data_IF_652337567727
#
_entry.id   IF_652337567727
#
_cell.length_a   1.000
_cell.length_b   1.000
_cell.length_c   1.000
_cell.angle_alpha   90.00
_cell.angle_beta   90.00
_cell.angle_gamma   90.00
#
_symmetry.space_group_name_H-M   'P 1'
#
loop_
_entity.id
_entity.type
_entity.pdbx_description
1 polymer ?
#
# COMPACT_ATOMS: atom_id res chain seq x y z
N UNK A 1 46.61 -21.35 33.40
CA UNK A 1 44.90 -22.06 33.37
C UNK A 1 44.24 -21.94 32.52
N UNK A 2 43.59 -23.12 31.67
CA UNK A 2 42.61 -22.87 30.26
C UNK A 2 42.68 -22.07 29.36
N UNK A 3 43.39 -22.89 28.34
CA UNK A 3 42.51 -22.60 26.90
C UNK A 3 41.65 -23.29 26.81
N UNK A 4 40.26 -22.47 26.07
CA UNK A 4 39.57 -23.60 25.70
C UNK A 4 39.41 -23.69 24.21
N UNK A 5 39.74 -24.42 23.52
CA UNK A 5 39.49 -24.89 22.06
C UNK A 5 37.96 -25.07 21.80
N UNK A 6 37.46 -24.64 20.44
CA UNK A 6 35.68 -25.00 20.23
C UNK A 6 36.00 -25.23 18.50
N UNK A 7 36.29 -26.50 18.37
CA UNK A 7 36.09 -27.32 16.43
C UNK A 7 34.96 -27.05 16.46
N UNK A 8 34.86 -27.15 15.43
CA UNK A 8 34.07 -28.02 14.40
C UNK A 8 32.68 -27.55 13.88
N UNK A 9 32.41 -27.45 12.63
CA UNK A 9 31.84 -28.28 11.73
C UNK A 9 32.18 -27.33 10.48
N UNK A 10 32.67 -28.52 9.47
CA UNK A 10 32.95 -28.70 8.10
C UNK A 10 31.65 -29.64 7.22
N UNK A 11 31.18 -29.16 6.57
CA UNK A 11 30.53 -30.11 5.77
C UNK A 11 30.78 -30.10 4.35
N UNK A 12 31.82 -30.74 3.86
CA UNK A 12 31.61 -31.15 2.34
C UNK A 12 30.84 -32.00 1.67
N UNK A 13 30.35 -31.51 0.20
CA UNK A 13 29.36 -32.55 -0.09
C UNK A 13 29.50 -32.02 -1.31
N UNK A 14 30.42 -32.85 -2.30
CA UNK A 14 30.97 -32.96 -3.71
C UNK A 14 28.98 -33.65 -4.18
N UNK A 15 28.68 -33.03 -5.85
CA UNK A 15 28.72 -33.91 -6.54
C UNK A 15 28.14 -32.88 -7.69
N UNK A 16 28.25 -32.73 -8.75
CA UNK A 16 27.81 -33.35 -9.91
C UNK A 16 26.75 -32.03 -10.75
N UNK A 17 27.44 -31.41 -12.11
CA UNK A 17 26.72 -30.68 -13.16
C UNK A 17 26.20 -32.33 -13.76
N UNK A 18 24.90 -31.93 -14.41
CA UNK A 18 25.41 -30.85 -16.27
C UNK A 18 24.15 -30.05 -16.39
N UNK A 19 25.15 -29.49 -17.57
CA UNK A 19 24.03 -28.92 -18.45
C UNK A 19 22.53 -28.96 -19.16
N UNK A 20 22.03 -27.54 -19.22
CA UNK A 20 20.89 -27.47 -19.85
C UNK A 20 21.13 -26.47 -21.09
N UNK A 21 21.70 -26.45 -22.02
CA UNK A 21 21.51 -25.73 -23.70
C UNK A 21 20.52 -26.25 -24.30
N UNK A 22 19.46 -25.37 -24.02
CA UNK A 22 18.30 -25.85 -25.31
C UNK A 22 17.31 -24.64 -25.18
N UNK A 23 17.68 -23.82 -26.32
CA UNK A 23 16.58 -23.27 -27.27
C UNK A 23 15.41 -22.42 -26.82
N UNK A 24 15.47 -21.06 -26.99
CA UNK A 24 14.88 -20.14 -28.60
C UNK A 24 13.69 -21.56 -29.17
N UNK A 25 12.51 -20.83 -28.53
CA UNK A 25 11.24 -21.05 -29.86
C UNK A 25 10.49 -19.71 -29.95
N UNK A 26 10.55 -18.61 -30.75
CA UNK A 26 9.98 -17.72 -31.52
C UNK A 26 8.43 -18.55 -31.41
N UNK A 27 7.51 -17.77 -30.78
CA UNK A 27 6.28 -17.87 -31.62
C UNK A 27 5.75 -17.10 -31.59
N UNK A 28 4.98 -17.03 -33.41
CA UNK A 28 4.24 -15.59 -33.75
C UNK A 28 3.05 -15.12 -33.66
N UNK A 29 3.14 -13.68 -33.84
CA UNK A 29 1.51 -13.14 -33.85
C UNK A 29 0.84 -13.88 -34.92
N UNK A 30 -0.57 -14.34 -34.57
CA UNK A 30 -1.40 -14.56 -35.09
C UNK A 30 -2.42 -13.36 -34.96
N UNK A 31 -2.60 -12.17 -36.15
CA UNK A 31 -3.72 -11.63 -36.10
C UNK A 31 -5.17 -11.98 -36.93
N UNK A 32 -5.97 -11.95 -36.64
CA UNK A 32 -7.46 -11.57 -37.39
C UNK A 32 -8.10 -13.09 -37.24
N UNK A 33 -9.40 -12.41 -36.52
CA UNK A 33 -10.86 -13.65 -37.69
C UNK A 33 -11.89 -12.55 -36.70
N UNK A 34 -12.37 -11.43 -37.70
CA UNK A 34 -13.48 -11.06 -38.00
C UNK A 34 -14.67 -12.51 -37.80
N UNK A 35 -16.49 -12.11 -38.07
CA UNK A 35 -17.16 -12.72 -38.35
C UNK A 35 -18.09 -13.27 -37.02
N UNK A 36 -19.22 -13.16 -36.73
CA UNK A 36 -20.40 -12.46 -37.81
C UNK A 36 -21.52 -12.77 -36.57
N UNK A 37 -22.20 -11.59 -37.07
CA UNK A 37 -23.69 -11.31 -36.63
C UNK A 37 -24.67 -13.02 -36.66
N UNK A 38 -25.09 -13.25 -35.72
CA UNK A 38 -25.94 -14.34 -35.67
C UNK A 38 -26.95 -14.10 -34.67
N UNK A 39 -28.25 -13.45 -35.16
CA UNK A 39 -29.83 -13.52 -34.62
C UNK A 39 -30.65 -14.64 -34.44
N UNK A 40 -31.47 -14.65 -33.73
CA UNK A 40 -32.89 -15.68 -32.96
C UNK A 40 -32.17 -16.41 -32.05
N UNK A 41 -33.11 -17.11 -31.09
CA UNK A 41 -34.54 -16.46 -30.81
C UNK A 41 -34.76 -17.10 -29.52
N UNK A 42 -36.06 -16.74 -28.72
CA UNK A 42 -36.87 -16.74 -28.02
C UNK A 42 -36.46 -18.09 -27.13
N UNK A 43 -35.97 -17.56 -25.56
CA UNK A 43 -35.71 -18.16 -24.35
C UNK A 43 -37.38 -17.88 -23.63
N UNK A 44 -37.91 -18.64 -22.80
CA UNK A 44 -38.84 -18.63 -21.34
C UNK A 44 -38.40 -18.11 -20.80
N UNK A 45 -38.95 -17.31 -19.86
CA UNK A 45 -39.05 -16.54 -18.58
C UNK A 45 -39.50 -17.64 -17.66
N UNK A 46 -38.58 -18.38 -16.61
CA UNK A 46 -38.83 -19.31 -15.89
C UNK A 46 -38.96 -18.18 -14.76
N UNK A 47 -40.75 -18.74 -14.36
CA UNK A 47 -41.21 -18.36 -13.08
C UNK A 47 -40.00 -18.05 -11.50
N UNK A 48 -40.12 -17.04 -10.50
CA UNK A 48 -39.29 -17.45 -9.59
C UNK A 48 -40.24 -18.20 -8.44
N UNK A 49 -39.37 -19.58 -7.99
CA UNK A 49 -39.89 -20.48 -7.30
C UNK A 49 -39.87 -19.51 -5.77
N UNK A 50 -41.00 -18.71 -5.65
CA UNK A 50 -41.01 -18.11 -3.84
C UNK A 50 -41.48 -19.20 -3.12
N UNK A 51 -40.46 -19.43 -2.05
CA UNK A 51 -40.54 -20.12 -0.80
C UNK A 51 -41.56 -19.15 -0.10
N UNK A 52 -42.55 -19.47 0.58
CA UNK A 52 -43.19 -18.90 1.79
C UNK A 52 -42.70 -18.90 2.83
N UNK A 53 -42.46 -17.27 3.43
CA UNK A 53 -42.05 -17.51 4.47
C UNK A 53 -43.14 -17.32 5.68
N UNK A 54 -43.02 -17.87 6.76
CA UNK A 54 -44.22 -18.09 7.47
C UNK A 54 -44.33 -16.41 8.39
N UNK A 55 -45.62 -16.61 8.24
CA UNK A 55 -46.49 -15.48 8.97
C UNK A 55 -46.49 -15.55 10.61
N UNK A 56 -45.73 -14.80 11.19
CA UNK A 56 -45.63 -14.44 11.98
C UNK A 56 -45.87 -12.82 12.47
N UNK A 57 -47.78 -12.85 12.46
CA UNK A 57 -48.16 -12.44 13.64
C UNK A 57 -48.03 -11.40 14.58
N UNK A 58 -48.51 -10.40 15.20
CA UNK A 58 -48.04 -9.41 15.72
C UNK A 58 -47.04 -8.52 15.91
N UNK A 59 -47.51 -7.14 15.27
CA UNK A 59 -47.00 -6.05 16.00
C UNK A 59 -48.31 -4.92 15.62
N UNK A 60 -48.42 -5.05 17.27
CA UNK A 60 -49.39 -3.89 17.20
C UNK A 60 -48.81 -2.75 17.02
N UNK A 61 -49.54 -1.78 16.32
CA UNK A 61 -49.51 -0.33 15.82
C UNK A 61 -49.31 0.06 17.26
N UNK A 62 -48.95 0.28 18.42
CA UNK A 62 -48.40 1.12 19.21
C UNK A 62 -46.85 2.87 19.04
N UNK A 63 -48.02 3.08 18.22
CA UNK A 63 -47.41 4.51 18.09
C UNK A 63 -46.93 4.78 19.77
N UNK A 64 -46.18 4.20 20.55
CA UNK A 64 -45.43 4.84 22.03
C UNK A 64 -44.91 6.14 21.81
N UNK A 65 -45.42 6.81 22.31
CA UNK A 65 -44.91 8.15 22.08
C UNK A 65 -44.12 8.18 23.56
N UNK A 66 -42.89 8.67 22.98
CA UNK A 66 -41.97 8.52 24.42
C UNK A 66 -41.86 10.15 24.06
N UNK A 67 -41.67 11.26 24.83
CA UNK A 67 -42.11 12.45 25.35
C UNK A 67 -40.66 12.95 24.09
N UNK A 68 -41.73 14.23 22.94
CA UNK A 68 -40.80 14.78 22.28
C UNK A 68 -40.70 14.17 20.97
N UNK A 69 -40.39 13.24 20.94
CA UNK A 69 -39.70 12.28 19.99
C UNK A 69 -40.86 11.21 18.85
N UNK A 70 -41.11 11.18 17.62
CA UNK A 70 -41.58 9.86 17.05
C UNK A 70 -40.43 9.19 16.59
N UNK A 71 -40.21 8.31 16.94
CA UNK A 71 -39.56 6.90 16.22
C UNK A 71 -40.35 6.52 15.18
N UNK A 72 -39.59 6.98 13.77
CA UNK A 72 -40.62 6.28 12.44
C UNK A 72 -38.95 5.67 12.46
N UNK A 73 -39.70 4.28 12.35
CA UNK A 73 -38.60 3.48 10.88
C UNK A 73 -39.18 3.51 9.69
N UNK A 74 -37.67 3.71 9.17
CA UNK A 74 -37.52 3.73 7.63
C UNK A 74 -37.86 2.26 7.39
N UNK A 75 -38.08 2.22 5.66
CA UNK A 75 -37.91 0.92 4.99
C UNK A 75 -36.93 0.14 5.13
N UNK A 76 -35.88 0.51 5.86
CA UNK A 76 -34.54 -0.61 6.15
C UNK A 76 -34.54 -0.58 7.71
N UNK A 77 -34.94 -0.01 7.96
CA UNK A 77 -34.95 -0.42 9.48
C UNK A 77 -34.70 0.09 10.62
N UNK A 78 -34.38 1.14 10.11
CA UNK A 78 -33.40 2.67 10.90
C UNK A 78 -34.49 3.21 11.79
N UNK A 79 -34.68 3.21 12.62
CA UNK A 79 -35.41 3.87 13.89
C UNK A 79 -34.52 5.35 13.12
N UNK A 80 -35.27 6.32 12.94
CA UNK A 80 -35.01 7.88 12.61
C UNK A 80 -36.64 8.69 13.83
N UNK A 81 -35.60 9.51 14.66
CA UNK A 81 -36.30 9.95 15.55
C UNK A 81 -36.49 11.62 14.85
N UNK A 82 -37.74 11.53 15.20
CA UNK A 82 -37.76 12.97 14.32
C UNK A 82 -38.63 13.90 15.51
N UNK A 83 -38.35 15.16 15.56
CA UNK A 83 -38.75 16.09 16.89
C UNK A 83 -40.38 15.82 16.52
N UNK A 84 -41.38 15.70 16.76
CA UNK A 84 -43.02 15.75 16.92
C UNK A 84 -43.18 17.17 16.92
N UNK A 85 -43.74 17.61 15.31
CA UNK A 85 -44.17 18.80 15.00
C UNK A 85 -45.24 19.22 16.06
N UNK A 86 -45.13 19.85 17.32
CA UNK A 86 -46.33 20.60 18.12
C UNK A 86 -47.15 21.16 17.29
N UNK A 87 -48.50 21.30 16.86
CA UNK A 87 -48.97 22.24 15.89
C UNK A 87 -49.12 23.72 16.56
N UNK A 88 -48.50 23.66 17.85
CA UNK A 88 -48.57 25.30 18.68
C UNK A 88 -47.05 25.74 18.11
N UNK A 89 -47.41 27.12 18.26
CA UNK A 89 -45.79 27.72 17.35
C UNK A 89 -44.84 28.07 18.87
N UNK A 90 -44.98 27.31 20.07
CA UNK A 90 -44.20 27.41 20.90
C UNK A 90 -42.84 26.46 20.35
N UNK A 91 -41.70 26.98 20.20
CA UNK A 91 -40.35 26.35 20.48
C UNK A 91 -39.97 25.58 21.16
N UNK A 92 -39.82 24.06 20.38
CA UNK A 92 -39.72 22.59 22.07
C UNK A 92 -38.51 23.12 23.02
N UNK A 93 -38.67 23.14 24.10
CA UNK A 93 -37.70 23.57 25.13
C UNK A 93 -37.43 21.89 25.64
N UNK A 94 -36.20 21.63 24.54
CA UNK A 94 -35.25 20.47 24.60
C UNK A 94 -34.58 20.63 26.10
N UNK A 95 -35.20 19.57 26.79
CA UNK A 95 -34.53 19.48 28.38
C UNK A 95 -33.34 18.76 27.94
N UNK A 96 -32.25 19.52 29.24
CA UNK A 96 -31.19 18.83 29.26
C UNK A 96 -30.65 17.92 28.98
N UNK A 97 -31.83 16.78 29.75
CA UNK A 97 -31.12 15.43 29.41
C UNK A 97 -31.25 14.69 27.84
N UNK A 98 -32.52 15.42 27.09
CA UNK A 98 -32.94 15.31 25.66
C UNK A 98 -31.30 15.36 25.12
N UNK A 99 -31.04 16.76 25.04
CA UNK A 99 -29.94 17.15 24.44
C UNK A 99 -28.67 16.36 24.57
N UNK A 100 -28.54 15.75 25.79
CA UNK A 100 -27.60 14.34 26.03
C UNK A 100 -27.85 13.37 25.53
N UNK A 101 -28.86 12.82 25.21
CA UNK A 101 -29.24 11.22 24.62
C UNK A 101 -28.94 11.85 23.14
N UNK A 102 -29.24 13.00 21.98
CA UNK A 102 -29.03 13.45 20.91
C UNK A 102 -27.54 13.57 20.87
N UNK A 103 -26.61 13.72 21.52
CA UNK A 103 -25.50 13.88 21.63
C UNK A 103 -24.57 12.32 21.59
N UNK A 104 -25.30 11.69 22.29
CA UNK A 104 -24.51 10.42 22.49
C UNK A 104 -25.22 9.57 21.19
N UNK A 105 -25.57 10.23 21.17
CA UNK A 105 -26.43 8.99 19.62
C UNK A 105 -25.66 9.65 18.13
N UNK A 106 -25.32 11.14 18.03
CA UNK A 106 -24.81 11.41 17.36
C UNK A 106 -23.57 10.72 17.28
N UNK A 107 -22.43 10.46 18.75
CA UNK A 107 -21.25 10.09 18.73
C UNK A 107 -21.47 8.30 18.48
N UNK A 108 -22.48 7.83 18.53
CA UNK A 108 -22.67 6.23 18.13
C UNK A 108 -23.04 6.16 16.77
N UNK A 109 -23.30 6.99 15.97
CA UNK A 109 -23.89 6.98 14.39
C UNK A 109 -22.54 7.45 14.00
N UNK A 110 -21.60 8.89 14.54
CA UNK A 110 -20.32 9.05 13.93
C UNK A 110 -19.46 7.79 14.08
N UNK A 111 -19.21 6.89 15.01
CA UNK A 111 -18.10 5.65 15.84
C UNK A 111 -18.81 4.23 14.56
N UNK A 112 -19.92 4.39 13.95
CA UNK A 112 -19.89 3.80 12.98
C UNK A 112 -19.69 3.72 11.65
N UNK A 113 -20.46 5.27 10.89
CA UNK A 113 -20.01 6.01 9.80
C UNK A 113 -18.38 5.89 10.09
N UNK A 114 -17.50 6.17 11.05
CA UNK A 114 -16.29 5.82 10.89
C UNK A 114 -15.70 3.90 10.09
N UNK A 115 -16.23 3.59 11.39
CA UNK A 115 -15.94 1.83 11.12
C UNK A 115 -16.34 1.73 9.27
N UNK A 116 -17.55 2.05 9.04
CA UNK A 116 -17.62 1.63 7.67
C UNK A 116 -16.80 2.72 6.71
N UNK A 117 -16.52 3.41 6.45
CA UNK A 117 -15.15 4.37 6.14
C UNK A 117 -14.08 3.56 6.05
N UNK A 118 -14.05 2.76 7.29
CA UNK A 118 -12.42 2.03 7.22
C UNK A 118 -12.56 0.36 6.74
N UNK A 119 -13.96 0.17 6.35
CA UNK A 119 -14.34 -1.43 5.53
C UNK A 119 -14.56 -1.05 4.15
N UNK A 120 -13.15 -0.88 3.88
CA UNK A 120 -13.34 -0.62 2.36
C UNK A 120 -13.47 -2.44 1.49
N UNK A 121 -14.81 -1.99 0.54
CA UNK A 121 -15.19 -3.03 0.01
C UNK A 121 -14.76 -3.52 -1.17
N UNK A 122 -14.29 -4.57 -1.18
CA UNK A 122 -13.43 -5.03 -2.54
C UNK A 122 -13.93 -4.67 -3.58
N UNK A 123 -13.15 -4.44 -4.54
CA UNK A 123 -13.45 -3.92 -5.63
C UNK A 123 -13.49 -4.73 -6.83
N UNK A 124 -12.96 -6.01 -6.48
CA UNK A 124 -13.46 -7.69 -6.98
C UNK A 124 -13.61 -8.49 -6.13
N UNK A 125 -14.80 -9.32 -6.45
CA UNK A 125 -15.02 -10.75 -6.41
C UNK A 125 -14.96 -11.88 -6.93
N UNK A 126 -14.25 -13.30 -6.51
CA UNK A 126 -14.35 -13.84 -7.12
C UNK A 126 -15.56 -14.82 -7.17
N UNK A 127 -16.31 -15.14 -8.20
CA UNK A 127 -17.64 -15.67 -9.34
C UNK A 127 -17.48 -16.88 -9.86
N UNK A 128 -17.85 -18.25 -9.61
CA UNK A 128 -17.89 -19.23 -10.46
C UNK A 128 -18.79 -19.06 -11.39
N UNK A 129 -17.81 -18.86 -12.67
CA UNK A 129 -18.96 -18.92 -13.89
C UNK A 129 -18.89 -19.97 -14.85
N UNK A 130 -20.13 -20.70 -14.79
CA UNK A 130 -19.96 -21.95 -15.79
C UNK A 130 -19.87 -21.27 -17.04
N UNK A 131 -18.95 -22.28 -17.90
CA UNK A 131 -18.28 -21.84 -19.16
C UNK A 131 -19.04 -22.73 -19.95
N UNK A 132 -19.23 -22.57 -21.55
CA UNK A 132 -19.60 -23.31 -22.39
C UNK A 132 -19.18 -24.08 -22.29
N UNK A 133 -18.28 -24.91 -22.13
CA UNK A 133 -17.90 -26.59 -21.62
C UNK A 133 -18.60 -27.20 -20.54
N UNK A 134 -19.26 -26.62 -19.87
CA UNK A 134 -19.72 -26.81 -18.44
C UNK A 134 -18.89 -27.10 -17.08
N UNK A 135 -17.50 -26.70 -17.64
CA UNK A 135 -16.86 -26.50 -16.88
C UNK A 135 -16.71 -25.46 -15.63
N UNK A 136 -16.59 -25.13 -14.53
CA UNK A 136 -16.83 -24.03 -14.05
C UNK A 136 -15.60 -23.42 -13.91
N UNK A 137 -15.47 -21.84 -13.91
CA UNK A 137 -14.21 -21.07 -14.23
C UNK A 137 -13.93 -20.14 -13.19
N UNK A 138 -13.41 -19.97 -12.37
CA UNK A 138 -13.37 -18.61 -11.43
C UNK A 138 -12.67 -17.65 -12.09
N UNK A 139 -13.84 -16.32 -12.43
CA UNK A 139 -13.13 -15.42 -12.96
C UNK A 139 -13.58 -14.09 -11.70
N UNK A 140 -13.24 -12.69 -12.44
CA UNK A 140 -13.21 -11.69 -11.10
C UNK A 140 -14.39 -10.50 -11.98
N UNK A 141 -15.27 -10.74 -11.38
CA UNK A 141 -16.66 -9.51 -11.29
C UNK A 141 -15.91 -8.47 -10.40
N UNK A 142 -15.87 -7.29 -11.65
CA UNK A 142 -15.89 -5.76 -10.64
C UNK A 142 -17.19 -5.59 -9.94
N UNK A 143 -17.37 -5.50 -8.77
CA UNK A 143 -18.50 -5.10 -7.64
C UNK A 143 -18.60 -3.69 -7.64
N UNK A 144 -19.74 -3.25 -8.22
CA UNK A 144 -20.21 -1.91 -7.98
C UNK A 144 -19.84 -1.25 -6.88
N UNK A 145 -19.09 -0.14 -6.46
CA UNK A 145 -19.03 0.58 -5.07
C UNK A 145 -20.24 1.38 -5.26
N UNK A 146 -21.45 1.07 -3.67
CA UNK A 146 -22.31 1.80 -3.58
C UNK A 146 -21.69 3.08 -2.69
N UNK A 147 -21.95 4.16 -3.18
CA UNK A 147 -21.33 5.28 -1.92
C UNK A 147 -21.97 5.35 -0.67
N UNK A 148 -21.40 5.22 0.01
CA UNK A 148 -21.55 5.58 1.52
C UNK A 148 -22.20 6.64 1.96
N UNK A 149 -23.71 6.70 2.77
CA UNK A 149 -24.84 7.43 2.83
C UNK A 149 -24.12 7.88 4.35
N UNK A 150 -24.73 9.65 4.11
CA UNK A 150 -23.92 10.11 5.31
C UNK A 150 -24.99 9.79 6.37
N UNK A 151 -24.52 9.61 8.13
CA UNK A 151 -25.17 9.59 9.19
C UNK A 151 -26.04 10.54 9.50
N UNK A 152 -27.78 10.11 9.54
CA UNK A 152 -28.62 10.68 9.84
C UNK A 152 -28.64 11.97 10.49
N UNK A 153 -27.36 11.92 11.70
CA UNK A 153 -27.03 13.31 12.46
C UNK A 153 -26.62 13.99 11.78
N UNK A 154 -26.02 13.98 10.75
CA UNK A 154 -25.56 14.85 9.41
C UNK A 154 -26.44 15.76 9.06
N UNK A 155 -27.23 14.96 8.36
CA UNK A 155 -28.51 15.88 7.61
C UNK A 155 -28.92 16.61 8.18
N UNK A 156 -29.35 16.34 9.76
CA UNK A 156 -29.69 17.50 9.85
C UNK A 156 -29.06 18.47 10.14
N UNK A 157 -28.04 18.61 9.89
CA UNK A 157 -27.06 19.64 10.29
C UNK A 157 -27.24 20.59 8.69
N UNK A 158 -26.98 19.21 7.87
CA UNK A 158 -27.01 20.47 6.18
C UNK A 158 -28.56 20.35 5.96
N UNK A 159 -29.55 20.15 6.49
CA UNK A 159 -31.20 20.11 6.25
C UNK A 159 -31.24 21.45 5.84
N UNK A 160 -30.83 22.47 6.98
CA UNK A 160 -30.94 23.85 6.94
C UNK A 160 -30.23 24.65 5.38
N UNK A 161 -29.17 24.11 5.70
CA UNK A 161 -27.94 24.69 4.40
C UNK A 161 -28.76 24.05 2.99
N UNK A 162 -29.83 23.04 2.69
CA UNK A 162 -30.57 22.64 1.55
C UNK A 162 -32.10 23.69 1.49
N UNK A 163 -31.99 23.61 2.55
CA UNK A 163 -33.43 24.22 2.83
C UNK A 163 -33.43 26.08 2.49
N UNK A 164 -32.25 26.41 3.02
CA UNK A 164 -32.67 28.27 3.20
C UNK A 164 -31.34 28.80 2.28
N UNK A 165 -30.60 28.08 2.33
CA UNK A 165 -29.29 29.05 0.99
C UNK A 165 -29.29 28.52 -0.05
N UNK A 166 -29.90 27.64 -0.90
CA UNK A 166 -30.13 27.62 -1.87
C UNK A 166 -28.74 26.43 -2.69
N UNK A 167 -28.97 25.39 -1.55
CA UNK A 167 -27.69 24.88 -1.70
C UNK A 167 -27.95 23.30 -2.07
N UNK A 168 -27.37 23.29 -3.52
CA UNK A 168 -28.31 22.22 -4.86
C UNK A 168 -27.81 20.54 -3.71
N UNK A 169 -28.75 19.70 -3.98
CA UNK A 169 -28.67 18.45 -3.27
C UNK A 169 -27.71 17.73 -4.10
N UNK A 170 -27.32 17.63 -5.60
CA UNK A 170 -26.69 17.51 -6.55
C UNK A 170 -25.28 17.77 -6.31
N UNK A 171 -24.88 18.71 -5.09
CA UNK A 171 -23.39 18.84 -4.36
C UNK A 171 -22.96 18.60 -3.21
N UNK A 172 -24.37 18.10 -2.66
CA UNK A 172 -24.06 16.85 -1.71
C UNK A 172 -22.63 15.80 -2.08
N UNK A 173 -21.87 15.68 -0.97
CA UNK A 173 -20.32 14.87 -1.14
C UNK A 173 -20.83 13.25 -1.41
N UNK A 174 -20.60 12.66 -2.62
CA UNK A 174 -20.74 11.44 -2.76
C UNK A 174 -19.24 10.99 -2.26
N UNK A 175 -19.59 10.34 -0.69
CA UNK A 175 -18.45 9.44 0.14
C UNK A 175 -18.15 7.99 -0.70
N UNK A 176 -17.46 8.42 -1.23
CA UNK A 176 -16.82 6.49 -1.96
C UNK A 176 -15.57 6.07 -0.73
N UNK A 177 -15.87 5.03 -0.09
CA UNK A 177 -15.21 3.98 0.61
C UNK A 177 -13.77 3.69 -0.51
N UNK A 178 -12.51 4.14 -0.58
CA UNK A 178 -11.95 3.40 -1.21
C UNK A 178 -10.34 3.16 -0.87
N UNK A 179 -10.14 1.86 -1.05
CA UNK A 179 -8.79 1.17 -0.58
C UNK A 179 -7.82 2.34 -1.19
N UNK A 180 -7.19 3.18 -0.20
CA UNK A 180 -5.84 3.80 0.26
C UNK A 180 -5.29 2.79 -0.67
N UNK A 181 -4.24 2.76 -1.82
CA UNK A 181 -3.31 2.31 -2.40
C UNK A 181 -2.16 2.26 -0.85
N UNK A 182 -1.60 0.68 -0.56
CA UNK A 182 -0.66 0.46 0.83
C UNK A 182 0.35 1.62 -0.19
N UNK A 183 0.74 1.87 0.65
CA UNK A 183 1.94 3.28 -0.04
C UNK A 183 3.22 2.37 -0.28
N UNK A 184 3.04 1.73 -1.17
CA UNK A 184 4.01 0.89 -1.96
C UNK A 184 5.01 2.37 -2.17
N UNK A 185 5.95 2.58 -1.72
CA UNK A 185 6.78 3.84 -2.02
C UNK A 185 7.65 2.75 -3.21
N UNK A 186 7.29 3.79 -4.60
CA UNK A 186 7.99 3.14 -5.86
C UNK A 186 9.38 3.83 -5.67
N UNK A 187 10.38 3.02 -6.60
CA UNK A 187 11.52 3.93 -6.31
C UNK A 187 11.60 3.86 -8.28
N UNK A 188 11.64 5.24 -8.68
CA UNK A 188 11.86 5.29 -10.30
C UNK A 188 13.06 5.31 -10.43
N UNK A 189 13.86 4.91 -11.82
CA UNK A 189 15.11 4.74 -12.12
C UNK A 189 15.68 5.89 -11.86
N UNK A 190 15.21 7.38 -12.07
CA UNK A 190 15.90 8.68 -11.84
C UNK A 190 15.97 8.48 -9.92
N UNK A 191 15.49 7.74 -8.83
CA UNK A 191 15.49 8.12 -8.01
C UNK A 191 16.87 6.88 -7.28
N UNK A 192 16.90 5.72 -8.22
CA UNK A 192 18.39 4.88 -8.20
C UNK A 192 19.10 5.88 -8.30
N UNK A 193 19.63 6.42 -9.87
CA UNK A 193 20.90 7.24 -10.13
C UNK A 193 21.34 8.37 -9.01
N UNK A 194 20.03 8.89 -8.46
CA UNK A 194 20.29 9.82 -7.61
C UNK A 194 20.97 8.69 -5.82
N UNK A 195 20.27 7.58 -5.95
CA UNK A 195 20.63 6.94 -4.74
C UNK A 195 22.18 6.35 -5.15
N UNK A 196 22.57 5.97 -5.86
CA UNK A 196 23.77 5.86 -6.24
C UNK A 196 24.90 6.82 -6.25
N UNK A 197 24.82 7.96 -6.98
CA UNK A 197 25.11 9.27 -6.21
C UNK A 197 25.55 9.84 -5.06
N UNK A 198 24.35 9.44 -4.24
CA UNK A 198 24.54 9.93 -2.32
C UNK A 198 25.36 8.83 -2.35
N UNK A 199 25.29 7.29 -2.30
CA UNK A 199 26.32 6.62 -2.26
C UNK A 199 27.94 6.96 -2.31
N UNK A 200 28.34 7.43 -3.26
CA UNK A 200 29.61 8.13 -3.88
C UNK A 200 30.04 9.11 -2.91
N UNK A 201 28.93 10.06 -2.14
CA UNK A 201 29.29 11.11 -1.53
C UNK A 201 29.54 11.14 -0.55
N UNK A 202 28.20 10.17 0.05
CA UNK A 202 28.46 9.87 1.56
C UNK A 202 28.18 8.49 2.51
N UNK A 203 28.90 7.35 1.82
CA UNK A 203 28.81 6.27 1.75
C UNK A 203 27.88 5.23 1.81
N UNK A 204 28.08 4.01 2.58
CA UNK A 204 26.63 3.35 2.55
C UNK A 204 26.21 3.44 4.13
N UNK A 205 26.77 4.09 4.76
CA UNK A 205 26.15 4.02 6.23
C UNK A 205 25.56 5.33 6.76
N UNK A 206 25.81 6.19 6.23
CA UNK A 206 25.01 7.68 5.75
C UNK A 206 24.31 7.76 5.38
N UNK A 207 23.04 7.02 5.72
CA UNK A 207 21.42 7.30 4.73
C UNK A 207 21.07 8.12 5.00
N UNK A 208 21.57 9.27 6.36
CA UNK A 208 20.78 10.36 7.24
C UNK A 208 21.13 11.07 6.24
N UNK A 209 22.38 11.48 5.86
CA UNK A 209 23.12 11.91 5.20
C UNK A 209 22.61 12.92 3.51
N UNK A 210 22.05 11.10 3.11
CA UNK A 210 21.81 11.28 1.84
C UNK A 210 20.50 11.27 1.53
N UNK A 211 19.23 11.10 2.98
CA UNK A 211 17.77 11.74 2.67
C UNK A 211 17.64 13.09 2.72
N UNK A 212 19.11 13.43 3.99
CA UNK A 212 18.56 15.36 4.14
C UNK A 212 18.65 15.77 2.75
N UNK A 213 19.86 15.21 2.02
CA UNK A 213 20.59 16.17 0.70
C UNK A 213 19.78 16.20 -0.15
N UNK A 214 19.61 14.45 -0.85
CA UNK A 214 19.67 13.75 -1.84
C UNK A 214 17.90 13.48 -1.90
N UNK A 215 17.75 13.05 -0.93
CA UNK A 215 15.98 12.39 -0.92
C UNK A 215 15.39 12.49 0.06
N UNK A 216 14.89 13.83 0.43
CA UNK A 216 13.89 14.36 1.56
C UNK A 216 12.51 13.62 1.67
N UNK A 217 12.70 13.20 0.24
CA UNK A 217 10.92 12.64 0.31
C UNK A 217 10.74 11.38 0.45
N UNK A 218 12.40 10.42 1.11
CA UNK A 218 12.11 9.21 1.25
C UNK A 218 12.71 8.82 2.70
N UNK A 219 12.31 7.90 3.33
CA UNK A 219 12.70 7.77 4.67
C UNK A 219 14.09 6.93 4.63
N UNK A 220 14.68 6.86 5.67
CA UNK A 220 15.99 6.13 6.14
C UNK A 220 16.12 4.77 5.71
N UNK A 221 14.96 4.12 6.54
CA UNK A 221 14.10 2.94 6.31
C UNK A 221 14.13 2.60 4.85
N UNK A 222 13.24 3.32 3.96
CA UNK A 222 13.13 3.50 2.62
C UNK A 222 14.51 3.10 1.69
N UNK A 223 15.50 3.90 1.84
CA UNK A 223 16.91 4.16 1.18
C UNK A 223 17.10 2.70 1.89
N UNK A 224 17.77 2.68 3.13
CA UNK A 224 18.13 1.38 3.29
C UNK A 224 17.60 0.22 2.56
N UNK A 225 16.39 0.02 2.44
CA UNK A 225 15.55 -1.48 1.95
C UNK A 225 15.94 -1.27 0.62
N UNK A 226 15.82 -0.09 -0.30
CA UNK A 226 15.98 0.00 -1.59
C UNK A 226 17.44 -0.42 -1.95
N UNK A 227 18.42 0.11 -0.83
CA UNK A 227 19.89 -0.05 -1.24
C UNK A 227 20.43 -1.99 -1.31
N UNK A 228 19.65 -2.28 -0.31
CA UNK A 228 19.54 -4.08 0.27
C UNK A 228 18.92 -4.87 -0.93
N UNK A 229 17.88 -4.32 -1.06
CA UNK A 229 17.48 -4.84 -2.36
C UNK A 229 18.10 -4.47 -4.16
N UNK A 230 18.79 -3.85 -4.06
CA UNK A 230 19.30 -3.41 -5.14
C UNK A 230 20.39 -4.32 -5.37
N UNK A 231 21.18 -4.03 -4.26
CA UNK A 231 22.82 -4.81 -4.15
C UNK A 231 21.88 -6.93 -3.39
N UNK A 232 20.97 -7.17 -3.67
CA UNK A 232 20.52 -8.77 -3.17
C UNK A 232 21.02 -9.42 -4.81
N UNK A 233 21.77 -10.56 -4.45
CA UNK A 233 22.05 -11.98 -5.26
C UNK A 233 20.92 -11.87 -6.62
N UNK A 234 19.88 -11.77 -6.25
CA UNK A 234 18.76 -12.07 -7.35
C UNK A 234 18.89 -10.39 -8.27
N UNK A 235 19.23 -9.70 -7.52
CA UNK A 235 18.79 -8.23 -8.51
C UNK A 235 19.66 -8.48 -9.91
N UNK A 236 18.64 -7.63 -10.81
CA UNK A 236 19.51 -7.85 -11.44
C UNK A 236 20.57 -7.12 -11.73
N UNK A 237 21.52 -6.59 -13.00
CA UNK A 237 23.10 -5.72 -12.69
C UNK A 237 22.41 -4.29 -12.72
N UNK A 238 23.02 -3.71 -12.26
CA UNK A 238 22.67 -1.89 -11.25
C UNK A 238 23.77 -1.24 -11.02
N UNK A 239 24.24 0.03 -11.10
CA UNK A 239 25.43 0.18 -10.92
C UNK A 239 25.40 0.32 -8.63
N UNK A 240 24.78 0.62 -8.16
CA UNK A 240 24.70 0.32 -6.63
C UNK A 240 24.53 -0.75 -6.42
N UNK A 241 24.71 -1.78 -6.92
CA UNK A 241 24.75 -3.10 -6.80
C UNK A 241 26.94 -3.45 -6.92
N UNK A 242 26.98 -2.71 -8.16
CA UNK A 242 28.32 -2.32 -8.70
C UNK A 242 29.64 -1.94 -7.82
N UNK A 243 28.88 -0.55 -7.39
CA UNK A 243 29.48 -0.10 -6.26
C UNK A 243 29.60 -0.78 -5.08
N UNK A 244 28.59 -1.66 -4.72
CA UNK A 244 28.72 -2.10 -3.30
C UNK A 244 29.35 -3.39 -3.06
N UNK A 245 30.04 -4.05 -4.50
CA UNK A 245 30.73 -5.30 -4.28
C UNK A 245 31.70 -4.66 -4.61
N UNK A 246 31.96 -3.90 -5.35
CA UNK A 246 34.07 -2.86 -4.98
C UNK A 246 34.01 -2.45 -3.78
N UNK A 247 33.59 -2.54 -2.69
CA UNK A 247 33.77 -2.55 -1.48
C UNK A 247 34.15 -3.97 -0.77
N UNK A 248 34.18 -5.01 -1.56
CA UNK A 248 34.78 -6.29 -1.08
C UNK A 248 35.98 -6.67 -2.35
N UNK A 249 35.80 -6.23 -3.25
CA UNK A 249 36.85 -6.86 -4.36
C UNK A 249 38.18 -6.10 -3.74
N UNK A 250 39.01 -7.09 -3.29
CA UNK A 250 40.74 -6.62 -3.35
C UNK A 250 41.05 -5.26 -4.05
N UNK A 251 42.05 -4.97 -3.56
CA UNK A 251 42.94 -4.20 -4.02
C UNK A 251 43.81 -4.32 -5.24
N UNK A 252 43.61 -3.95 -6.04
CA UNK A 252 44.62 -4.19 -7.46
C UNK A 252 45.79 -3.75 -7.37
N UNK A 253 46.82 -4.20 -7.95
CA UNK A 253 48.36 -3.41 -7.92
C UNK A 253 48.85 -2.50 -8.17
N UNK A 254 47.81 -1.90 -9.30
CA UNK A 254 47.65 -0.49 -9.94
C UNK A 254 47.23 0.26 -8.81
N UNK A 255 46.24 0.36 -8.17
CA UNK A 255 45.55 0.80 -7.02
C UNK A 255 46.72 0.91 -6.15
N UNK A 256 47.17 -0.22 -5.47
CA UNK A 256 48.48 -0.43 -4.32
C UNK A 256 49.28 0.32 -4.93
N UNK A 257 49.91 0.44 -6.04
CA UNK A 257 51.01 1.29 -6.39
C UNK A 257 50.55 2.95 -5.98
N UNK A 258 49.44 2.92 -6.80
CA UNK A 258 48.62 4.41 -6.11
C UNK A 258 49.12 4.81 -4.66
N UNK A 259 48.39 4.10 -4.07
CA UNK A 259 48.62 4.09 -2.53
C UNK A 259 49.50 4.42 -2.11
N UNK A 260 50.48 3.21 -2.61
CA UNK A 260 52.01 3.47 -1.92
C UNK A 260 52.52 4.89 -2.50
N UNK A 261 52.84 5.20 -4.07
CA UNK A 261 52.94 6.50 -3.91
C UNK A 261 52.60 7.77 -3.13
N UNK A 262 51.14 7.53 -2.91
CA UNK A 262 50.54 8.76 -2.70
C UNK A 262 50.53 9.22 -1.28
N UNK A 263 50.71 7.70 -0.22
CA UNK A 263 51.19 7.75 0.74
C UNK A 263 52.64 8.13 1.20
N UNK A 264 53.63 8.01 0.47
CA UNK A 264 55.10 8.39 0.51
C UNK A 264 55.07 10.28 0.00
N UNK A 265 54.49 10.67 -0.85
CA UNK A 265 54.01 11.87 -1.68
C UNK A 265 53.58 13.10 -0.34
N UNK A 266 52.35 12.27 -0.13
CA UNK A 266 51.65 12.88 0.97
C UNK A 266 51.36 12.99 2.43
N UNK A 267 51.95 12.03 2.88
CA UNK A 267 51.75 11.65 3.81
C UNK A 267 50.65 11.02 4.79
N UNK A 268 50.15 11.47 5.74
CA UNK A 268 49.38 11.58 6.61
C UNK A 268 47.80 12.39 5.98
N UNK A 269 48.23 13.42 4.95
CA UNK A 269 47.18 13.85 4.33
C UNK A 269 46.07 13.36 3.14
N UNK A 270 47.06 12.22 2.62
CA UNK A 270 47.01 11.37 1.41
C UNK A 270 45.26 10.65 1.73
N UNK A 271 45.16 10.36 2.74
CA UNK A 271 43.89 9.83 3.53
C UNK A 271 43.13 10.42 2.89
N UNK A 272 42.97 11.90 3.25
CA UNK A 272 42.04 13.18 2.65
C UNK A 272 41.93 12.79 1.39
N UNK A 273 42.73 13.15 0.67
CA UNK A 273 42.43 13.06 -0.68
C UNK A 273 42.83 12.27 -1.76
N UNK A 274 42.40 11.30 -1.05
CA UNK A 274 42.29 9.41 -1.77
C UNK A 274 41.51 9.75 -2.28
N UNK A 275 40.41 10.20 -2.42
CA UNK A 275 39.25 10.38 -3.25
C UNK A 275 39.30 11.42 -4.72
N UNK A 276 40.22 11.54 -4.49
CA UNK A 276 40.70 12.15 -5.97
C UNK A 276 41.38 11.16 -6.78
N UNK A 277 42.27 10.32 -6.19
CA UNK A 277 43.05 9.19 -6.83
C UNK A 277 41.97 7.79 -7.18
N UNK A 278 41.23 7.46 -5.91
CA UNK A 278 40.37 6.12 -5.65
C UNK A 278 39.18 6.61 -6.19
N UNK A 279 38.39 7.39 -7.11
CA UNK A 279 37.41 7.87 -7.20
C UNK A 279 36.14 6.57 -7.15
N UNK A 280 36.67 5.71 -7.71
CA UNK A 280 35.74 4.24 -8.01
C UNK A 280 35.88 2.97 -6.35
N UNK A 281 36.82 3.96 -5.78
CA UNK A 281 36.37 2.69 -3.97
C UNK A 281 36.13 3.69 -3.14
N UNK A 282 35.12 3.19 -2.18
CA UNK A 282 34.48 3.48 -1.50
C UNK A 282 35.62 4.05 -0.16
N UNK A 283 35.61 4.65 0.73
CA UNK A 283 36.09 5.16 2.19
C UNK A 283 36.44 4.06 2.43
N UNK A 284 35.48 3.09 2.84
CA UNK A 284 35.91 2.33 4.29
C UNK A 284 36.15 1.21 3.73
N UNK A 285 37.08 0.81 2.25
CA UNK A 285 37.40 -0.44 2.01
C UNK A 285 39.04 0.24 2.25
N UNK A 286 39.51 1.32 2.21
CA UNK A 286 40.81 2.42 2.25
C UNK A 286 41.22 2.21 4.14
N UNK A 287 39.94 1.82 5.01
CA UNK A 287 40.38 2.72 6.74
C UNK A 287 41.35 1.48 6.84
N UNK A 288 41.51 0.34 6.32
CA UNK A 288 42.15 -1.34 6.61
C UNK A 288 43.37 -1.20 6.16
N UNK A 289 43.58 -0.15 4.97
CA UNK A 289 45.01 -0.17 4.27
C UNK A 289 46.06 0.26 4.91
N UNK A 290 47.25 -0.09 5.51
CA UNK A 290 48.41 0.02 6.19
C UNK A 290 49.38 -0.26 5.14
N UNK A 291 50.88 0.65 4.44
CA UNK A 291 51.64 0.84 3.98
C UNK A 291 52.52 -0.52 5.07
N UNK A 292 52.29 -0.55 6.20
CA UNK A 292 53.38 -1.47 7.03
C UNK A 292 52.76 -3.16 7.07
N UNK A 293 51.54 -3.21 7.16
CA UNK A 293 51.28 -4.56 7.06
C UNK A 293 51.49 -5.79 5.99
N UNK A 294 52.21 -5.42 5.21
CA UNK A 294 52.97 -6.15 3.72
C UNK A 294 54.05 -6.68 4.17
N UNK A 295 55.25 -5.89 4.90
CA UNK A 295 56.74 -6.03 5.15
C UNK A 295 56.53 -7.27 6.16
N UNK A 296 55.50 -7.91 6.54
CA UNK A 296 56.20 -8.91 7.59
C UNK A 296 55.55 -10.44 7.17
#
# INVERSE_FOLDING_TARGET
MHLEMRNGKRKAADSDSPDNSKQQALLPRSEGAERELATLPGMKPLAPLVKPMPRNLCVGSGAGDIGVFRALRDGSGQTLFMPAATSEGTSPAYTQADMRVLVEEMKSQMRTFRREIHRVPRSRRRIFVQGEDGVPRLDWMKMKIDPLMLPPAMHFLIQPLLTYSGFRDTLLPRIIAVRKPKNRIHFLESEDTLLFRGLRLFGLEDVASMRVHMMPCKTASQLRNRINNLRARRAPQNPVKDYCLRTITPITLEEEEILRVGTEVFGDEFRQMNQNFLVNRPLLALTHWSPRSQNA
#
